data_IF_114425411523
#
_entry.id   IF_114425411523
#
_cell.length_a   1.000
_cell.length_b   1.000
_cell.length_c   1.000
_cell.angle_alpha   90.00
_cell.angle_beta   90.00
_cell.angle_gamma   90.00
#
_symmetry.space_group_name_H-M   'P 1'
#
loop_
_entity.id
_entity.type
_entity.pdbx_description
1 polymer ?
#
# COMPACT_ATOMS: atom_id res chain seq x y z
N UNK A 1 -1.98 -29.72 1.16
CA UNK A 1 -3.32 -29.48 1.05
C UNK A 1 -3.40 -29.69 -0.02
N UNK A 2 -5.04 -30.66 -0.83
CA UNK A 2 -5.12 -30.83 -2.00
C UNK A 2 -6.52 -29.79 -2.04
N UNK A 3 -6.25 -29.11 -3.28
CA UNK A 3 -7.50 -27.93 -3.48
C UNK A 3 -9.26 -29.38 -3.62
N UNK A 4 -10.03 -28.85 -3.04
CA UNK A 4 -11.43 -29.25 -3.63
C UNK A 4 -11.66 -30.19 -5.03
N UNK A 5 -11.88 -31.11 -5.16
CA UNK A 5 -12.17 -31.28 -7.30
C UNK A 5 -12.94 -31.02 -7.76
N UNK A 6 -13.81 -29.89 -7.58
CA UNK A 6 -15.14 -28.37 -8.38
C UNK A 6 -13.97 -27.80 -8.63
N UNK A 7 -12.76 -27.20 -7.56
CA UNK A 7 -11.65 -26.25 -8.21
C UNK A 7 -11.18 -26.65 -9.52
N UNK A 8 -10.71 -28.01 -9.30
CA UNK A 8 -9.57 -28.69 -9.97
C UNK A 8 -10.48 -28.56 -10.87
N UNK A 9 -11.42 -29.25 -11.46
CA UNK A 9 -11.98 -28.94 -12.80
C UNK A 9 -12.10 -27.70 -13.25
N UNK A 10 -12.39 -26.94 -12.14
CA UNK A 10 -12.13 -25.36 -13.04
C UNK A 10 -10.63 -25.01 -14.01
N UNK A 11 -9.63 -25.26 -13.48
CA UNK A 11 -8.42 -25.15 -14.25
C UNK A 11 -7.69 -25.82 -14.68
N UNK A 12 -8.51 -27.33 -15.09
CA UNK A 12 -7.59 -28.61 -15.88
C UNK A 12 -8.06 -27.40 -17.41
N UNK A 13 -8.57 -26.50 -17.52
CA UNK A 13 -8.87 -26.10 -19.19
C UNK A 13 -7.87 -25.39 -19.55
N UNK A 14 -6.95 -25.09 -18.72
CA UNK A 14 -5.61 -24.45 -18.49
C UNK A 14 -4.61 -25.20 -18.99
N UNK A 15 -3.54 -25.29 -20.27
CA UNK A 15 -2.42 -26.37 -20.17
C UNK A 15 -1.10 -25.57 -19.67
N UNK A 16 -1.27 -24.75 -19.26
CA UNK A 16 -0.08 -24.16 -18.71
C UNK A 16 -0.35 -23.42 -17.22
N UNK A 17 0.95 -23.26 -16.54
CA UNK A 17 0.42 -21.99 -15.97
C UNK A 17 0.61 -20.97 -15.80
N UNK A 18 1.16 -20.68 -16.79
CA UNK A 18 0.83 -19.24 -17.80
C UNK A 18 -0.50 -18.74 -18.40
N UNK A 19 -1.52 -19.45 -18.79
CA UNK A 19 -2.76 -19.90 -18.94
C UNK A 19 -3.30 -19.31 -18.12
N UNK A 20 -3.23 -20.00 -16.65
CA UNK A 20 -3.78 -20.37 -15.84
C UNK A 20 -4.01 -18.60 -15.31
N UNK A 21 -2.22 -18.20 -14.80
CA UNK A 21 -2.00 -17.57 -14.07
C UNK A 21 -2.95 -15.64 -14.98
N UNK A 22 -2.47 -16.10 -16.58
CA UNK A 22 -2.97 -14.76 -17.26
C UNK A 22 -4.62 -15.26 -17.41
N UNK A 23 -5.52 -15.73 -17.08
CA UNK A 23 -6.61 -16.34 -16.57
C UNK A 23 -7.16 -15.55 -15.83
N UNK A 24 -6.57 -16.01 -14.41
CA UNK A 24 -6.45 -15.16 -13.04
C UNK A 24 -6.73 -13.57 -12.92
N UNK A 25 -5.34 -13.20 -13.78
CA UNK A 25 -5.31 -12.18 -14.08
C UNK A 25 -5.85 -10.95 -14.54
N UNK A 26 -6.48 -11.58 -15.99
CA UNK A 26 -7.88 -11.61 -16.74
C UNK A 26 -8.75 -11.46 -15.73
N UNK A 27 -9.13 -12.33 -14.94
CA UNK A 27 -10.73 -12.10 -13.64
C UNK A 27 -10.35 -11.24 -12.98
N UNK A 28 -9.12 -11.05 -12.17
CA UNK A 28 -8.96 -10.34 -10.96
C UNK A 28 -8.87 -8.54 -11.37
N UNK A 29 -8.15 -8.43 -12.26
CA UNK A 29 -7.82 -7.16 -13.60
C UNK A 29 -9.28 -6.60 -14.34
N UNK A 30 -9.97 -7.53 -14.15
CA UNK A 30 -11.36 -7.42 -14.98
C UNK A 30 -10.95 -5.97 -16.51
N UNK A 31 -11.63 -5.48 -17.27
CA UNK A 31 -11.85 -5.27 -17.92
C UNK A 31 -10.66 -4.01 -18.45
N UNK A 32 -10.36 -3.13 -19.07
CA UNK A 32 -9.59 -1.89 -19.08
C UNK A 32 -10.09 -0.52 -18.19
N UNK A 33 -11.50 -0.42 -18.36
CA UNK A 33 -12.38 0.49 -17.57
C UNK A 33 -12.79 0.39 -16.50
N UNK A 34 -12.56 -1.00 -16.03
CA UNK A 34 -12.46 -1.58 -14.17
C UNK A 34 -11.38 -1.46 -13.64
N UNK A 35 -9.98 -1.69 -14.57
CA UNK A 35 -8.62 -0.91 -14.15
C UNK A 35 -8.59 -0.15 -14.24
N UNK A 36 -9.01 1.56 -15.35
CA UNK A 36 -9.10 2.76 -15.08
C UNK A 36 -9.12 3.52 -13.83
N UNK A 37 -10.84 2.58 -13.57
CA UNK A 37 -11.77 3.24 -11.97
C UNK A 37 -11.09 2.95 -11.45
N UNK A 38 -10.47 1.12 -10.73
CA UNK A 38 -10.02 1.07 -10.00
C UNK A 38 -8.56 1.97 -9.40
N UNK A 39 -7.51 2.62 -10.85
CA UNK A 39 -6.65 2.79 -10.56
C UNK A 39 -7.08 4.21 -9.88
N UNK A 40 -7.96 4.70 -10.83
CA UNK A 40 -8.25 6.33 -10.26
C UNK A 40 -8.85 6.14 -8.77
N UNK A 41 -9.54 5.00 -7.90
CA UNK A 41 -10.08 5.47 -6.85
C UNK A 41 -8.64 5.13 -5.68
N UNK A 42 -7.93 4.35 -6.48
CA UNK A 42 -6.23 4.01 -5.27
C UNK A 42 -5.63 4.78 -5.28
N UNK A 43 -5.64 6.10 -6.53
CA UNK A 43 -5.04 7.42 -6.40
C UNK A 43 -5.47 8.12 -5.25
N UNK A 44 -6.71 8.11 -5.42
CA UNK A 44 -7.95 9.33 -4.80
C UNK A 44 -7.57 8.81 -2.77
N UNK A 45 -7.45 7.64 -3.03
CA UNK A 45 -7.67 6.70 -1.68
C UNK A 45 -5.93 7.20 -0.96
N UNK A 46 -5.30 7.26 -1.87
CA UNK A 46 -3.66 7.29 -1.20
C UNK A 46 -3.35 9.31 -0.93
N UNK A 47 -3.98 9.82 -2.13
CA UNK A 47 -4.28 11.37 -1.75
C UNK A 47 -5.07 11.40 -1.22
N UNK A 48 -6.01 10.71 -0.16
CA UNK A 48 -6.82 11.62 1.05
C UNK A 48 -6.24 10.87 2.12
N UNK A 49 -5.03 9.87 2.05
CA UNK A 49 -4.80 9.01 3.06
C UNK A 49 -4.53 9.83 4.57
N UNK A 50 -5.23 9.52 5.67
CA UNK A 50 -5.09 9.85 6.98
C UNK A 50 -5.28 8.85 7.98
N UNK A 51 -4.15 9.00 8.96
CA UNK A 51 -5.04 7.96 9.92
C UNK A 51 -6.13 8.45 10.83
N UNK A 52 -7.01 7.79 11.39
CA UNK A 52 -8.25 7.53 11.78
C UNK A 52 -7.69 7.48 12.75
N UNK A 53 -8.97 8.35 14.02
CA UNK A 53 -8.54 8.70 15.36
C UNK A 53 -8.43 7.81 16.52
N UNK A 54 -8.84 6.86 15.89
CA UNK A 54 -8.83 5.43 17.10
C UNK A 54 -7.54 4.14 16.61
N UNK A 55 -6.42 4.97 15.13
CA UNK A 55 -5.73 3.65 14.92
C UNK A 55 -4.54 4.17 15.33
N UNK A 56 -3.44 2.87 15.91
CA UNK A 56 -2.32 3.27 15.98
C UNK A 56 -1.36 3.38 14.83
N UNK A 57 -0.07 3.54 15.17
CA UNK A 57 1.18 3.73 13.91
C UNK A 57 1.01 2.60 13.59
N UNK A 58 1.40 1.40 14.01
CA UNK A 58 1.42 0.17 12.58
C UNK A 58 -0.02 0.22 11.99
N UNK A 59 -1.57 0.26 12.32
CA UNK A 59 -2.50 0.05 11.77
C UNK A 59 -2.40 1.03 10.51
N UNK A 60 -1.99 2.47 10.70
CA UNK A 60 -1.46 3.71 9.82
C UNK A 60 -0.87 2.95 8.15
N UNK A 61 0.23 2.90 9.53
CA UNK A 61 1.54 2.29 8.59
C UNK A 61 0.94 1.06 7.30
N UNK A 62 0.79 0.05 8.13
CA UNK A 62 0.12 -1.15 7.00
C UNK A 62 -1.10 -1.21 6.02
N UNK A 63 -1.94 0.11 6.34
CA UNK A 63 -3.35 0.37 5.31
C UNK A 63 -2.48 1.14 4.42
N UNK A 64 -1.10 2.13 5.18
CA UNK A 64 -0.34 2.69 3.66
C UNK A 64 0.21 1.74 3.03
N UNK A 65 0.68 1.25 3.29
CA UNK A 65 1.56 -0.37 2.52
C UNK A 65 0.60 -0.84 1.56
N UNK A 66 -0.52 -1.18 2.40
CA UNK A 66 -1.51 -1.87 0.71
C UNK A 66 -1.75 -1.10 0.00
N UNK A 67 -2.38 0.07 0.17
CA UNK A 67 -2.51 1.13 -1.26
C UNK A 67 -1.24 1.42 -1.80
N UNK A 68 -0.02 1.49 -1.25
CA UNK A 68 1.19 1.60 -2.19
C UNK A 68 1.32 0.52 -3.05
N UNK A 69 1.48 -0.86 -2.33
CA UNK A 69 1.56 -2.06 -3.35
C UNK A 69 0.45 -2.33 -3.93
N UNK A 70 -0.82 -1.75 -3.94
CA UNK A 70 -1.46 -1.79 -5.17
C UNK A 70 -1.40 -0.84 -5.79
N UNK A 71 -1.13 0.33 -5.87
CA UNK A 71 -0.90 1.07 -7.14
C UNK A 71 0.31 0.93 -7.43
N UNK A 72 1.45 0.24 -7.20
CA UNK A 72 2.36 0.00 -7.93
C UNK A 72 2.12 -1.57 -8.61
N UNK A 73 1.89 -1.91 -7.95
CA UNK A 73 0.87 -3.59 -9.19
C UNK A 73 0.25 -2.77 -10.18
N UNK A 74 -0.27 -1.90 -10.26
CA UNK A 74 -1.08 -0.76 -11.39
C UNK A 74 -0.47 -0.06 -12.48
N UNK A 75 1.38 -0.61 -12.14
CA UNK A 75 2.02 0.56 -12.85
C UNK A 75 1.86 1.71 -12.15
N UNK A 76 1.52 2.58 -11.08
CA UNK A 76 1.88 3.96 -10.84
C UNK A 76 3.21 3.80 -10.24
N UNK A 77 3.99 4.74 -10.86
CA UNK A 77 5.02 5.28 -9.73
C UNK A 77 4.44 5.86 -8.73
N UNK A 78 5.50 5.87 -7.60
CA UNK A 78 5.19 6.63 -6.51
C UNK A 78 6.69 7.06 -6.07
N UNK A 79 6.99 8.50 -6.25
CA UNK A 79 8.32 8.88 -5.29
C UNK A 79 8.50 8.54 -4.10
N UNK A 80 9.63 8.22 -3.73
CA UNK A 80 9.96 7.98 -2.47
C UNK A 80 9.88 9.25 -1.15
N UNK A 81 10.36 10.20 -1.68
CA UNK A 81 10.12 11.72 -0.82
C UNK A 81 8.58 11.29 -0.90
N UNK A 82 7.61 11.80 -2.08
CA UNK A 82 5.83 11.74 -1.81
C UNK A 82 5.45 10.76 -0.57
N UNK A 83 6.11 9.46 -0.89
CA UNK A 83 5.64 8.42 -0.40
C UNK A 83 5.88 8.83 1.48
N UNK A 84 7.08 8.99 1.82
CA UNK A 84 7.67 9.77 2.98
C UNK A 84 6.81 10.88 3.79
N UNK A 85 6.99 11.92 2.72
CA UNK A 85 5.84 13.42 3.29
C UNK A 85 4.45 12.80 3.47
N UNK A 86 3.73 11.82 2.35
CA UNK A 86 2.15 11.49 2.90
C UNK A 86 2.26 11.00 4.23
N UNK A 87 3.17 9.64 4.33
CA UNK A 87 2.95 9.01 5.46
C UNK A 87 3.15 10.35 6.84
N UNK A 88 4.51 10.49 6.94
CA UNK A 88 4.10 11.81 8.35
C UNK A 88 2.93 13.07 8.06
N UNK A 89 3.00 12.91 7.07
CA UNK A 89 1.19 14.44 6.89
C UNK A 89 -0.36 13.37 7.45
N UNK A 90 0.20 11.85 7.17
CA UNK A 90 -0.92 11.15 7.60
C UNK A 90 -1.68 10.72 8.69
N UNK A 91 -0.05 10.87 9.73
CA UNK A 91 -0.22 10.70 11.06
C UNK A 91 -1.27 11.32 12.08
N UNK A 92 -1.70 10.70 13.11
CA UNK A 92 -2.48 11.89 14.14
C UNK A 92 -1.99 13.04 14.58
N UNK A 93 -2.71 13.85 15.22
CA UNK A 93 -2.51 14.63 15.81
C UNK A 93 -1.23 14.33 17.13
N UNK A 94 -1.30 13.74 17.18
CA UNK A 94 -0.87 13.56 18.61
C UNK A 94 1.28 13.15 18.09
N UNK A 95 0.88 12.99 16.83
CA UNK A 95 2.78 12.59 16.22
C UNK A 95 3.31 13.62 15.96
N UNK A 96 2.30 14.87 15.45
CA UNK A 96 3.12 16.09 15.42
C UNK A 96 4.04 16.67 15.53
N UNK A 97 4.79 16.39 16.37
CA UNK A 97 6.02 16.78 16.92
C UNK A 97 7.22 15.91 16.75
N UNK A 98 6.76 14.95 16.48
CA UNK A 98 7.96 13.80 15.66
C UNK A 98 8.17 14.14 14.20
N UNK A 99 7.02 14.26 13.56
CA UNK A 99 6.75 14.42 11.82
C UNK A 99 7.78 16.07 12.01
N UNK A 100 7.47 17.11 12.38
CA UNK A 100 7.89 18.20 12.37
C UNK A 100 9.65 18.05 12.40
N UNK A 101 10.35 17.52 13.49
CA UNK A 101 11.64 17.09 13.28
C UNK A 101 12.22 16.27 12.22
N UNK A 102 11.59 15.37 12.13
CA UNK A 102 11.67 14.39 10.63
C UNK A 102 11.74 14.90 9.61
N UNK A 103 10.95 15.92 9.27
CA UNK A 103 10.73 16.43 7.69
C UNK A 103 11.61 17.27 7.43
N UNK A 104 12.78 17.60 8.59
CA UNK A 104 14.21 18.08 8.29
C UNK A 104 14.83 17.78 8.48
N UNK A 105 14.81 16.45 7.95
CA UNK A 105 16.42 15.52 8.10
C UNK A 105 16.15 15.02 6.61
N UNK A 106 17.83 15.39 6.46
CA UNK A 106 18.62 15.03 5.43
C UNK A 106 18.11 14.16 4.17
N UNK A 107 17.90 13.05 5.07
CA UNK A 107 17.78 11.89 4.12
C UNK A 107 16.09 11.24 4.11
N UNK A 108 15.36 12.34 4.65
CA UNK A 108 14.05 11.56 4.46
C UNK A 108 13.28 11.46 3.02
N UNK A 109 14.45 12.03 1.71
CA UNK A 109 13.95 12.07 0.49
C UNK A 109 14.35 10.67 0.14
N UNK A 110 15.03 10.12 0.61
CA UNK A 110 15.83 8.40 -0.07
C UNK A 110 15.77 7.45 0.84
N UNK A 111 15.35 7.86 2.01
CA UNK A 111 15.38 6.81 3.17
C UNK A 111 13.76 5.81 2.56
N UNK A 112 14.26 4.70 3.14
CA UNK A 112 12.63 3.65 2.92
C UNK A 112 11.81 4.21 3.80
N UNK A 113 10.59 3.72 3.50
CA UNK A 113 9.55 3.78 4.32
C UNK A 113 9.45 2.75 5.70
N UNK A 114 9.93 1.65 5.37
CA UNK A 114 10.53 1.19 6.80
C UNK A 114 11.40 1.52 7.89
N UNK A 115 12.16 1.91 7.13
CA UNK A 115 13.17 2.62 8.07
C UNK A 115 12.58 3.65 8.42
N UNK A 116 11.84 4.78 7.72
CA UNK A 116 11.19 5.79 8.20
C UNK A 116 10.08 5.62 9.65
N UNK A 117 9.77 4.54 9.23
CA UNK A 117 8.43 3.79 10.59
C UNK A 117 9.35 3.06 11.46
N UNK A 118 10.32 2.25 11.53
CA UNK A 118 11.21 2.09 12.19
C UNK A 118 11.70 3.17 13.44
N UNK A 119 11.96 4.49 12.80
CA UNK A 119 12.24 5.41 13.24
C UNK A 119 11.33 6.12 14.23
N UNK A 120 10.54 6.51 13.64
CA UNK A 120 9.17 7.07 14.12
C UNK A 120 8.93 5.64 15.73
N UNK A 121 9.01 4.79 15.42
CA UNK A 121 8.32 3.90 16.25
C UNK A 121 8.70 3.56 17.40
N UNK A 122 10.22 4.23 17.21
CA UNK A 122 10.68 3.93 19.23
C UNK A 122 10.38 5.12 19.56
N UNK A 123 9.39 6.38 19.34
CA UNK A 123 9.24 7.27 19.79
C UNK A 123 7.67 6.77 20.05
N UNK A 124 6.89 5.74 19.98
CA UNK A 124 5.50 5.43 20.61
C UNK A 124 5.08 5.57 22.19
N UNK A 125 6.12 4.64 22.43
CA UNK A 125 6.30 5.36 24.33
C UNK A 125 5.84 6.60 25.35
N UNK A 126 6.15 7.83 24.12
CA UNK A 126 5.78 9.08 24.87
C UNK A 126 4.93 10.02 24.05
N UNK A 127 4.22 9.43 23.26
CA UNK A 127 3.24 9.49 22.34
C UNK A 127 1.76 9.56 23.42
#
# INVERSE_FOLDING_TARGET
LSLPDEHQLRFSKYKTAQELWAAILKTIGGNEATKKTKKNILKQQYGNFKAEGSKTLDQTFNRLQVIVGQLQFMDVEIEQDDLNQNFLTSLAPEWCMHTIVWRNMSDLDTMSLDDLYNHIKVYESKV
#
